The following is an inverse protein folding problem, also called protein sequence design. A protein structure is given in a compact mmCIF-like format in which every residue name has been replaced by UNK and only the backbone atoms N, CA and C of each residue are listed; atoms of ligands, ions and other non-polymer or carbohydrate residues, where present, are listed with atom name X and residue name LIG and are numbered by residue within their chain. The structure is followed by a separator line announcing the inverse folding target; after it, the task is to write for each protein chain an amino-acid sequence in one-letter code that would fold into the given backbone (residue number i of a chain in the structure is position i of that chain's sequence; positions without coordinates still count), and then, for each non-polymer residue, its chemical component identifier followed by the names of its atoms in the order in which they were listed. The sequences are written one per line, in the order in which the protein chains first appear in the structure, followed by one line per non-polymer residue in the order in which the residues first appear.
data_IF_347697232357
#
_entry.id   IF_347697232357
#
_cell.length_a   1.000
_cell.length_b   1.000
_cell.length_c   1.000
_cell.angle_alpha   90.00
_cell.angle_beta   90.00
_cell.angle_gamma   90.00
#
_symmetry.space_group_name_H-M   'P 1'
#
loop_
_entity.id
_entity.type
_entity.pdbx_description
1 polymer ?
#
# COMPACT_ATOMS: atom_id res chain seq x y z
N UNK A 1 7.51 43.58 55.43
CA UNK A 1 7.85 42.78 54.12
C UNK A 1 8.30 41.62 54.83
N UNK A 2 7.79 41.18 55.49
CA UNK A 2 8.49 39.91 56.12
C UNK A 2 7.56 38.54 56.28
N UNK A 3 5.94 38.95 55.98
CA UNK A 3 4.92 37.58 56.97
C UNK A 3 4.80 36.99 55.09
N UNK A 4 4.96 37.06 54.36
CA UNK A 4 5.02 35.87 53.17
C UNK A 4 6.59 35.08 52.91
N UNK A 5 7.11 34.99 53.44
CA UNK A 5 8.19 34.62 53.10
C UNK A 5 8.21 32.74 53.44
N UNK A 6 7.72 32.96 54.28
CA UNK A 6 7.23 31.12 55.14
C UNK A 6 6.60 30.66 54.19
N UNK A 7 5.50 31.23 53.50
CA UNK A 7 4.07 30.57 52.79
C UNK A 7 4.97 30.49 51.49
N UNK A 8 6.19 31.49 50.80
CA UNK A 8 6.91 31.04 49.42
C UNK A 8 7.61 29.57 49.67
N UNK A 9 8.17 29.58 50.79
CA UNK A 9 9.12 28.45 51.38
C UNK A 9 8.54 27.11 51.12
N UNK A 10 6.86 27.33 52.10
CA UNK A 10 6.10 26.10 51.84
C UNK A 10 5.69 25.71 50.41
N UNK A 11 5.66 26.82 49.47
CA UNK A 11 5.02 26.53 48.03
C UNK A 11 5.95 25.94 47.31
N UNK A 12 7.07 26.50 47.35
CA UNK A 12 8.28 25.88 46.47
C UNK A 12 8.87 24.69 47.21
N UNK A 13 9.09 24.24 48.05
CA UNK A 13 9.07 22.96 49.19
C UNK A 13 7.96 22.06 48.55
N UNK A 14 6.22 22.17 48.33
CA UNK A 14 5.66 21.41 47.77
C UNK A 14 6.03 20.98 46.21
N UNK A 15 5.77 22.25 45.89
CA UNK A 15 6.08 21.82 44.44
C UNK A 15 7.74 21.24 43.93
N UNK A 16 8.72 21.08 44.81
CA UNK A 16 9.82 20.22 44.44
C UNK A 16 9.60 18.78 45.42
N UNK A 17 8.90 18.77 45.81
CA UNK A 17 8.60 17.26 46.32
C UNK A 17 6.99 16.69 45.49
N UNK A 18 6.81 17.61 45.06
CA UNK A 18 5.68 16.83 43.83
C UNK A 18 6.26 16.56 43.01
N UNK A 19 7.41 17.75 42.40
CA UNK A 19 7.80 17.08 40.74
C UNK A 19 9.20 15.74 41.21
N UNK A 20 9.64 15.29 42.24
CA UNK A 20 10.34 14.26 42.68
C UNK A 20 9.43 13.16 42.95
N UNK A 21 8.54 13.45 43.71
CA UNK A 21 7.48 12.04 43.83
C UNK A 21 6.90 11.86 42.06
N UNK A 22 6.61 12.77 41.53
CA UNK A 22 6.09 12.33 40.49
C UNK A 22 7.25 11.83 39.31
N UNK A 23 8.49 12.19 39.48
CA UNK A 23 9.84 11.41 38.67
C UNK A 23 9.95 10.30 39.17
N UNK A 24 9.98 9.81 40.28
CA UNK A 24 9.84 8.51 41.07
C UNK A 24 9.14 7.99 40.59
N UNK A 25 7.81 7.90 40.63
CA UNK A 25 6.75 7.02 40.43
C UNK A 25 6.06 7.06 38.72
N UNK A 26 6.68 7.70 38.21
CA UNK A 26 6.54 7.91 36.68
C UNK A 26 6.38 6.26 36.59
N UNK A 27 6.91 5.71 36.44
CA UNK A 27 6.76 3.88 35.97
C UNK A 27 5.65 3.42 36.51
N UNK A 28 5.49 3.79 37.75
CA UNK A 28 4.16 3.10 38.41
C UNK A 28 2.82 3.30 37.33
N UNK A 29 2.31 4.87 37.83
CA UNK A 29 1.87 5.97 37.31
C UNK A 29 1.21 5.49 35.59
N UNK A 30 2.52 5.30 34.69
CA UNK A 30 2.50 5.04 32.97
C UNK A 30 1.67 3.72 33.30
N UNK A 31 2.18 2.54 34.04
CA UNK A 31 1.58 1.01 34.32
C UNK A 31 0.51 1.34 34.36
N UNK A 32 0.02 1.86 35.46
CA UNK A 32 -1.33 1.76 36.13
C UNK A 32 -2.76 2.74 35.01
N UNK A 33 -2.15 3.43 34.57
CA UNK A 33 -2.32 3.71 33.43
C UNK A 33 -2.79 2.96 32.15
N UNK A 34 -2.04 2.72 31.65
CA UNK A 34 -1.60 1.57 30.37
C UNK A 34 -2.91 0.67 31.03
N UNK A 35 -2.57 -0.04 32.25
CA UNK A 35 -3.33 -1.18 32.53
C UNK A 35 -5.27 -1.07 33.05
N UNK A 36 -5.08 0.11 33.13
CA UNK A 36 -6.52 0.93 33.41
C UNK A 36 -7.66 0.96 31.95
N UNK A 37 -6.71 1.61 30.70
CA UNK A 37 -7.16 1.56 29.80
C UNK A 37 -6.34 1.34 28.24
N UNK A 38 -6.44 -0.40 28.49
CA UNK A 38 -5.64 -0.95 27.40
C UNK A 38 -5.80 -0.98 26.15
N UNK A 39 -7.10 -0.20 25.50
CA UNK A 39 -7.52 0.19 24.21
C UNK A 39 -6.31 1.55 23.57
N UNK A 40 -5.48 2.27 24.84
CA UNK A 40 -4.64 3.36 24.64
C UNK A 40 -3.55 2.19 23.24
N UNK A 41 -2.84 1.65 23.81
CA UNK A 41 -1.91 0.47 23.08
C UNK A 41 -2.30 0.49 21.45
N UNK A 42 -3.33 -0.23 21.19
CA UNK A 42 -3.40 -0.47 19.67
C UNK A 42 -3.77 0.57 19.14
N UNK A 43 -4.48 1.65 19.46
CA UNK A 43 -4.34 3.25 19.13
C UNK A 43 -2.97 4.04 18.94
N UNK A 44 -2.42 3.65 20.08
CA UNK A 44 -0.88 4.28 19.94
C UNK A 44 -0.16 3.22 18.72
N UNK A 45 -0.12 2.21 18.71
CA UNK A 45 0.16 1.55 17.55
C UNK A 45 0.01 1.93 16.19
N UNK A 46 -1.61 2.16 16.01
CA UNK A 46 -2.35 2.56 14.48
C UNK A 46 -1.70 3.87 14.40
N UNK A 47 -1.53 4.73 15.33
CA UNK A 47 -1.19 6.30 15.04
C UNK A 47 0.91 6.16 14.62
N UNK A 48 1.61 5.26 15.43
CA UNK A 48 2.52 4.71 15.17
C UNK A 48 3.10 4.49 13.74
N UNK A 49 2.13 3.40 12.72
CA UNK A 49 1.96 2.60 12.10
C UNK A 49 1.81 3.87 10.83
N UNK A 50 0.67 4.53 11.26
CA UNK A 50 0.28 5.67 10.31
C UNK A 50 1.13 6.81 10.31
N UNK A 51 2.25 7.57 11.02
CA UNK A 51 3.43 8.18 11.11
C UNK A 51 4.54 7.80 10.21
N UNK A 52 4.91 6.40 10.24
CA UNK A 52 5.88 6.20 9.56
C UNK A 52 5.06 5.63 7.89
N UNK A 53 4.50 5.53 7.50
CA UNK A 53 4.02 4.94 6.50
C UNK A 53 3.84 6.31 5.98
N UNK A 54 3.47 7.25 6.28
CA UNK A 54 3.28 8.73 5.92
C UNK A 54 4.96 9.02 5.63
N UNK A 55 5.85 8.79 6.47
CA UNK A 55 6.90 9.16 6.09
C UNK A 55 7.80 8.66 5.11
N UNK A 56 7.54 7.10 4.80
CA UNK A 56 8.18 6.28 3.87
C UNK A 56 7.46 6.80 2.23
N UNK A 57 5.99 6.92 2.60
CA UNK A 57 4.93 7.32 1.57
C UNK A 57 5.66 9.06 0.55
N UNK A 58 6.14 9.81 1.79
CA UNK A 58 7.08 11.01 1.55
C UNK A 58 8.49 11.01 0.64
N UNK A 59 8.66 9.45 0.79
CA UNK A 59 9.92 9.19 -0.06
C UNK A 59 10.03 9.06 -1.37
N UNK A 60 9.10 8.63 -1.87
CA UNK A 60 8.42 8.24 -3.31
C UNK A 60 7.97 9.42 -3.67
N UNK A 61 8.43 9.32 -5.24
CA UNK A 61 7.90 10.36 -6.03
C UNK A 61 6.11 10.25 -6.21
N UNK A 62 5.82 11.07 -7.04
CA UNK A 62 3.83 11.28 -7.65
C UNK A 62 4.20 9.80 -8.66
N UNK A 63 5.29 9.48 -8.88
CA UNK A 63 5.19 8.07 -9.80
C UNK A 63 4.52 6.66 -9.59
N UNK A 64 4.47 6.81 -7.79
CA UNK A 64 3.83 5.88 -7.25
C UNK A 64 1.88 5.93 -7.89
N UNK A 65 1.55 6.47 -7.82
CA UNK A 65 0.54 6.65 -8.67
C UNK A 65 -0.29 6.75 -9.95
N UNK A 66 1.12 6.91 -10.79
CA UNK A 66 1.62 7.18 -12.18
C UNK A 66 1.34 6.08 -12.77
N UNK A 67 0.15 5.18 -13.58
CA UNK A 67 0.37 4.52 -14.03
C UNK A 67 1.67 4.28 -15.30
N UNK A 68 1.82 2.97 -15.30
CA UNK A 68 3.01 2.61 -16.72
C UNK A 68 1.73 2.30 -17.69
N UNK A 69 1.60 3.68 -18.77
CA UNK A 69 0.52 3.38 -19.67
C UNK A 69 -0.41 3.04 -19.17
N UNK A 70 -1.46 2.48 -19.95
CA UNK A 70 -2.45 1.79 -19.86
C UNK A 70 -2.73 0.55 -18.50
N UNK A 71 -2.00 0.51 -17.40
CA UNK A 71 -1.84 -0.55 -16.31
C UNK A 71 -2.82 -0.08 -14.83
N UNK A 72 -3.55 0.34 -15.86
CA UNK A 72 -5.47 0.64 -14.66
C UNK A 72 -6.10 -0.53 -14.74
N UNK A 73 -7.30 -0.18 -13.69
CA UNK A 73 -7.98 -0.83 -13.75
C UNK A 73 -9.58 0.27 -12.95
N UNK A 74 -10.80 -0.25 -12.76
CA UNK A 74 -12.33 1.06 -12.47
C UNK A 74 -12.00 2.54 -13.44
N UNK A 75 -12.05 3.39 -12.48
CA UNK A 75 -12.30 4.63 -13.30
C UNK A 75 -10.84 5.35 -13.46
N UNK A 76 -10.48 5.43 -14.25
CA UNK A 76 -9.10 6.60 -14.78
C UNK A 76 -9.19 7.63 -14.37
N UNK A 77 -10.36 8.57 -13.95
CA UNK A 77 -10.43 9.65 -13.02
C UNK A 77 -11.20 9.34 -11.70
N UNK A 78 -11.17 8.23 -11.68
CA UNK A 78 -11.64 8.44 -9.96
C UNK A 78 -10.98 9.27 -9.26
N UNK A 79 -11.23 9.47 -7.71
CA UNK A 79 -11.16 10.53 -7.04
C UNK A 79 -10.08 10.00 -6.25
N UNK A 80 -10.08 8.64 -5.74
CA UNK A 80 -9.07 8.04 -4.90
C UNK A 80 -8.71 6.52 -5.51
N UNK A 81 -7.14 6.88 -5.62
CA UNK A 81 -6.16 6.29 -5.91
C UNK A 81 -6.08 4.75 -5.28
N UNK A 82 -6.15 3.44 -5.62
CA UNK A 82 -5.33 2.55 -4.89
C UNK A 82 -4.29 1.92 -6.02
N UNK A 83 -3.23 1.93 -5.37
CA UNK A 83 -2.29 1.20 -6.03
C UNK A 83 -1.56 -0.11 -5.91
N UNK A 84 -1.87 -0.98 -6.54
CA UNK A 84 -1.92 -2.44 -6.17
C UNK A 84 -0.42 -2.88 -7.15
N UNK A 85 0.66 -3.58 -5.99
CA UNK A 85 1.53 -4.65 -6.32
C UNK A 85 0.99 -5.94 -6.23
N UNK A 86 1.72 -6.62 -7.14
CA UNK A 86 1.06 -7.64 -7.88
C UNK A 86 2.50 -8.71 -8.60
N UNK A 87 2.00 -10.16 -8.61
CA UNK A 87 3.18 -10.64 -8.97
C UNK A 87 2.20 -11.83 -9.57
N UNK A 88 2.52 -12.49 -10.96
CA UNK A 88 1.26 -13.56 -11.06
C UNK A 88 1.70 -14.71 -10.60
N UNK A 89 2.67 -15.12 -10.32
CA UNK A 89 2.40 -16.75 -9.20
C UNK A 89 2.24 -16.39 -7.90
N UNK A 90 1.69 -15.27 -7.58
CA UNK A 90 1.41 -15.05 -6.01
C UNK A 90 -0.21 -15.24 -5.89
N UNK A 91 -0.39 -16.65 -5.25
CA UNK A 91 -1.78 -17.20 -4.90
C UNK A 91 -2.88 -16.62 -4.49
N UNK A 92 -2.22 -15.10 -3.60
CA UNK A 92 -2.79 -13.93 -3.14
C UNK A 92 -3.56 -13.12 -3.73
N UNK A 93 -2.43 -12.65 -4.53
CA UNK A 93 -3.14 -11.79 -5.55
C UNK A 93 -3.88 -12.48 -6.15
N UNK A 94 -3.73 -13.75 -7.04
CA UNK A 94 -5.03 -14.20 -7.60
C UNK A 94 -6.50 -14.23 -6.62
N UNK A 95 -6.38 -14.15 -5.37
CA UNK A 95 -7.45 -14.24 -4.47
C UNK A 95 -7.78 -13.12 -4.17
N UNK A 96 -7.33 -11.89 -4.53
CA UNK A 96 -7.36 -10.70 -4.06
C UNK A 96 -8.40 -9.71 -5.05
N UNK A 97 -8.56 -10.68 -6.72
CA UNK A 97 -9.43 -10.26 -7.64
C UNK A 97 -10.31 -9.79 -7.48
N UNK A 98 -10.98 -11.12 -6.51
CA UNK A 98 -12.40 -11.01 -6.14
C UNK A 98 -13.41 -9.68 -5.64
N UNK A 99 -12.18 -9.64 -4.37
CA UNK A 99 -11.91 -8.10 -3.61
C UNK A 99 -11.72 -6.25 -4.58
N UNK A 100 -10.87 -6.76 -5.56
CA UNK A 100 -10.72 -5.80 -6.01
C UNK A 100 -12.13 -5.60 -7.16
N UNK A 101 -12.30 -6.77 -7.88
CA UNK A 101 -13.56 -6.09 -8.69
C UNK A 101 -14.71 -6.04 -8.12
N UNK A 102 -14.96 -6.19 -6.47
CA UNK A 102 -16.18 -5.93 -6.18
C UNK A 102 -16.15 -4.27 -5.72
N UNK A 103 -14.61 -3.91 -4.88
CA UNK A 103 -14.37 -2.64 -5.05
C UNK A 103 -14.79 -1.52 -6.03
N UNK A 104 -14.59 -2.37 -7.43
CA UNK A 104 -14.49 -1.01 -8.53
C UNK A 104 -15.92 -1.34 -9.13
N UNK A 105 -16.71 -2.61 -8.58
CA UNK A 105 -18.33 -2.26 -9.31
C UNK A 105 -18.95 -1.92 -8.03
N UNK A 106 -18.88 -1.86 -6.48
CA UNK A 106 -19.27 -0.86 -6.16
C UNK A 106 -19.10 0.71 -5.89
N UNK A 107 -17.58 1.05 -5.89
CA UNK A 107 -17.22 2.09 -5.99
C UNK A 107 -16.74 2.95 -7.34
N UNK A 108 -17.50 3.55 -8.15
CA UNK A 108 -17.17 4.34 -9.26
C UNK A 108 -16.12 5.35 -9.03
N UNK A 109 -16.08 5.85 -8.27
CA UNK A 109 -14.96 7.02 -7.68
C UNK A 109 -13.47 6.26 -7.52
N UNK A 110 -13.41 4.84 -7.46
CA UNK A 110 -12.23 4.17 -7.21
C UNK A 110 -11.40 4.29 -8.79
N UNK A 111 -10.06 4.29 -8.70
CA UNK A 111 -8.96 3.83 -9.76
C UNK A 111 -8.09 3.28 -9.33
N UNK A 112 -7.72 1.78 -9.58
CA UNK A 112 -6.74 0.96 -9.37
C UNK A 112 -5.27 1.19 -10.17
N UNK A 113 -4.24 1.77 -9.85
CA UNK A 113 -3.28 1.29 -10.60
C UNK A 113 -2.32 0.26 -10.35
N UNK A 114 -1.89 -0.22 -10.93
CA UNK A 114 -1.28 -1.91 -10.94
C UNK A 114 0.35 -1.64 -11.20
N UNK A 115 0.99 -1.97 -10.17
CA UNK A 115 2.53 -2.37 -10.03
C UNK A 115 2.71 -3.50 -10.52
N UNK A 116 3.84 -4.05 -11.56
CA UNK A 116 3.96 -5.47 -11.63
C UNK A 116 5.45 -5.78 -11.13
N UNK A 117 5.12 -6.18 -9.54
CA UNK A 117 6.52 -7.09 -8.86
C UNK A 117 7.13 -8.25 -9.06
N UNK A 118 7.55 -8.53 -10.06
CA UNK A 118 8.08 -9.57 -9.92
C UNK A 118 9.07 -10.34 -9.83
N UNK A 119 8.85 -10.90 -8.44
CA UNK A 119 9.66 -11.58 -6.91
C UNK A 119 9.89 -13.00 -6.70
N UNK A 120 8.65 -13.78 -7.26
CA UNK A 120 8.74 -14.83 -6.77
C UNK A 120 9.08 -15.94 -7.75
N UNK A 121 9.31 -15.59 -9.14
CA UNK A 121 9.85 -16.38 -9.92
C UNK A 121 10.08 -15.77 -11.13
N UNK A 122 11.52 -16.27 -12.05
CA UNK A 122 11.56 -15.88 -13.67
C UNK A 122 10.55 -16.12 -14.18
N UNK A 123 9.21 -17.09 -14.14
CA UNK A 123 8.62 -16.75 -15.22
C UNK A 123 7.16 -15.44 -14.62
N UNK A 124 7.72 -14.80 -13.59
CA UNK A 124 6.55 -13.97 -13.04
C UNK A 124 7.33 -12.81 -13.93
N UNK A 125 8.62 -12.65 -13.83
CA UNK A 125 9.41 -11.55 -14.75
C UNK A 125 8.37 -11.27 -16.53
N UNK A 126 8.76 -12.77 -16.65
CA UNK A 126 8.50 -12.61 -18.23
C UNK A 126 6.65 -12.76 -18.27
N UNK A 127 5.95 -12.89 -17.53
CA UNK A 127 4.33 -12.44 -17.57
C UNK A 127 4.11 -10.81 -16.99
N UNK A 128 4.98 -10.14 -16.15
CA UNK A 128 5.04 -8.69 -16.47
C UNK A 128 5.19 -8.01 -17.07
N UNK A 129 6.25 -8.02 -18.23
CA UNK A 129 6.99 -7.19 -19.19
C UNK A 129 5.71 -7.90 -20.23
N UNK A 130 4.92 -8.79 -20.42
CA UNK A 130 3.62 -9.30 -21.41
C UNK A 130 2.61 -8.04 -20.58
N UNK A 131 2.41 -8.25 -19.17
CA UNK A 131 1.36 -7.35 -18.82
C UNK A 131 1.63 -5.56 -19.10
N UNK A 132 2.94 -5.44 -19.47
CA UNK A 132 3.29 -3.88 -19.40
C UNK A 132 3.17 -4.07 -21.08
N UNK A 133 3.47 -4.80 -21.72
CA UNK A 133 3.02 -4.90 -23.46
C UNK A 133 2.02 -4.78 -23.60
N UNK A 134 0.54 -5.64 -22.35
CA UNK A 134 -0.86 -4.71 -23.00
C UNK A 134 -1.32 -4.02 -22.36
N UNK A 135 -0.55 -3.38 -21.39
CA UNK A 135 -0.96 -1.67 -20.74
C UNK A 135 -0.56 -0.80 -22.18
N UNK A 136 0.23 -0.95 -23.08
CA UNK A 136 0.49 -0.08 -24.04
C UNK A 136 -0.49 -0.27 -25.25
N UNK A 137 -1.33 -1.64 -24.95
CA UNK A 137 -2.36 -1.80 -26.12
C UNK A 137 -3.45 -1.41 -25.34
N UNK A 138 -3.44 -1.08 -24.66
CA UNK A 138 -4.80 -0.40 -23.54
C UNK A 138 -5.42 -2.08 -22.95
N UNK A 139 -5.17 -2.89 -23.28
CA UNK A 139 -5.57 -3.89 -22.65
C UNK A 139 -5.12 -4.84 -21.20
N UNK A 140 -4.50 -4.29 -20.77
CA UNK A 140 -4.05 -4.36 -19.23
C UNK A 140 -4.77 -5.42 -18.32
N UNK A 141 -6.03 -4.89 -17.84
CA UNK A 141 -7.24 -5.48 -17.36
C UNK A 141 -7.73 -7.12 -17.94
N UNK A 142 -7.93 -6.78 -19.39
CA UNK A 142 -8.15 -8.30 -19.75
C UNK A 142 -7.09 -8.94 -19.76
N UNK A 143 -5.69 -8.87 -19.99
CA UNK A 143 -4.90 -9.74 -19.69
C UNK A 143 -4.53 -9.84 -18.44
N UNK A 144 -4.18 -9.15 -17.22
CA UNK A 144 -4.22 -9.22 -15.96
C UNK A 144 -5.41 -10.53 -15.67
N UNK A 145 -6.68 -10.57 -15.74
CA UNK A 145 -7.10 -11.55 -15.73
C UNK A 145 -7.59 -12.97 -16.52
N UNK A 146 -7.11 -12.98 -17.77
CA UNK A 146 -6.42 -14.15 -18.01
C UNK A 146 -5.30 -14.28 -17.14
N UNK A 147 -4.63 -14.47 -17.31
CA UNK A 147 -3.22 -14.43 -16.85
C UNK A 147 -3.42 -15.31 -15.30
N UNK A 148 -4.17 -14.66 -14.95
CA UNK A 148 -4.89 -15.18 -12.86
C UNK A 148 -5.75 -16.40 -13.27
N UNK A 149 -6.68 -16.29 -14.72
CA UNK A 149 -7.54 -17.48 -14.81
C UNK A 149 -6.88 -18.52 -15.37
N UNK A 150 -5.61 -18.55 -16.33
CA UNK A 150 -5.02 -19.47 -17.02
C UNK A 150 -4.65 -20.31 -15.96
N UNK A 151 -4.09 -20.07 -14.75
CA UNK A 151 -3.62 -21.05 -13.80
C UNK A 151 -2.03 -21.10 -13.31
N UNK A 152 -1.54 -21.45 -14.07
CA UNK A 152 -0.16 -21.67 -13.48
C UNK A 152 0.78 -20.91 -14.78
N UNK A 153 1.84 -19.91 -14.17
CA UNK A 153 2.60 -19.19 -15.03
C UNK A 153 3.66 -20.02 -15.78
N UNK A 154 3.09 -20.08 -17.62
CA UNK A 154 4.35 -20.79 -18.04
C UNK A 154 4.32 -19.78 -19.07
N UNK A 155 5.57 -19.84 -20.07
CA UNK A 155 5.67 -19.20 -21.64
C UNK A 155 4.05 -19.96 -22.18
N UNK A 156 3.36 -20.67 -22.36
CA UNK A 156 2.27 -21.67 -23.06
C UNK A 156 1.29 -20.65 -22.15
N UNK A 157 0.69 -20.02 -20.98
CA UNK A 157 -0.51 -19.30 -20.15
C UNK A 157 0.67 -18.21 -20.93
N UNK A 158 1.17 -17.68 -20.76
CA UNK A 158 1.89 -15.68 -20.98
C UNK A 158 1.03 -15.66 -22.75
N UNK A 159 1.50 -16.43 -23.61
CA UNK A 159 0.97 -16.63 -24.91
C UNK A 159 -0.80 -16.74 -25.23
N UNK A 160 -1.15 -17.23 -24.53
CA UNK A 160 -2.77 -18.39 -24.67
C UNK A 160 -3.14 -16.61 -23.85
N UNK A 161 -2.90 -16.37 -22.43
CA UNK A 161 -3.47 -14.89 -22.50
C UNK A 161 -3.32 -14.07 -23.31
N UNK A 162 -2.34 -13.55 -23.83
CA UNK A 162 -1.90 -12.98 -24.81
C UNK A 162 -2.87 -13.00 -26.33
N UNK A 163 -3.18 -13.72 -26.39
CA UNK A 163 -4.09 -13.93 -28.04
C UNK A 163 -5.50 -13.90 -27.28
N UNK A 164 -5.93 -14.43 -26.33
CA UNK A 164 -7.52 -14.41 -25.82
C UNK A 164 -7.73 -12.82 -25.93
N UNK A 165 -6.60 -12.46 -25.68
CA UNK A 165 -7.17 -10.68 -25.32
C UNK A 165 -6.67 -9.81 -27.10
N UNK A 166 -6.51 -10.68 -28.15
CA UNK A 166 -6.09 -10.27 -28.98
C UNK A 166 -4.66 -8.99 -28.68
N UNK A 167 -3.79 -9.14 -28.06
CA UNK A 167 -2.94 -8.50 -27.97
C UNK A 167 -2.04 -8.41 -29.86
N UNK A 168 -1.74 -7.09 -30.05
CA UNK A 168 -0.84 -7.45 -31.55
C UNK A 168 0.63 -8.04 -30.70
N UNK A 169 0.93 -9.00 -31.45
CA UNK A 169 2.26 -10.05 -30.79
C UNK A 169 3.82 -9.39 -30.97
N UNK A 170 3.59 -8.98 -32.64
CA UNK A 170 4.75 -8.05 -33.05
C UNK A 170 5.09 -6.93 -31.68
N UNK A 171 3.79 -6.41 -31.89
CA UNK A 171 4.47 -4.90 -30.82
C UNK A 171 4.43 -5.26 -29.59
N UNK A 172 3.62 -6.30 -29.25
CA UNK A 172 4.01 -6.71 -27.64
C UNK A 172 5.49 -6.80 -27.26
N UNK A 173 5.98 -8.25 -28.51
CA UNK A 173 7.26 -8.62 -28.34
C UNK A 173 8.51 -7.40 -27.98
N UNK A 174 7.72 -6.04 -28.98
CA UNK A 174 9.33 -5.15 -29.01
C UNK A 174 8.92 -4.77 -27.56
N UNK A 175 7.88 -4.62 -27.02
CA UNK A 175 8.22 -4.13 -25.57
C UNK A 175 8.19 -5.17 -24.65
N UNK A 176 8.18 -6.77 -24.46
CA UNK A 176 8.74 -7.49 -24.17
C UNK A 176 10.39 -7.05 -23.72
N UNK A 177 11.14 -6.78 -25.27
CA UNK A 177 12.44 -6.16 -25.47
C UNK A 177 12.90 -5.10 -24.64
N UNK A 178 11.80 -3.82 -24.27
CA UNK A 178 12.40 -2.92 -24.08
C UNK A 178 13.20 -2.14 -22.72
N UNK A 179 14.13 -2.06 -23.19
CA UNK A 179 14.60 -0.76 -21.74
C UNK A 179 13.51 -0.78 -20.76
N UNK A 180 12.65 -0.09 -21.31
CA UNK A 180 11.48 1.09 -20.71
C UNK A 180 10.61 0.03 -20.08
N UNK A 181 10.37 -0.82 -20.50
CA UNK A 181 9.32 -1.86 -19.75
C UNK A 181 10.47 -2.93 -18.85
N UNK A 182 11.70 -3.06 -18.70
CA UNK A 182 12.76 -3.23 -18.01
C UNK A 182 12.87 -2.43 -16.80
N UNK A 183 13.28 -1.34 -17.01
CA UNK A 183 13.37 -0.07 -16.30
C UNK A 183 12.01 -0.11 -14.85
N UNK A 184 10.66 -0.01 -15.73
CA UNK A 184 9.63 -0.15 -14.91
C UNK A 184 9.68 -0.96 -14.07
N UNK A 185 9.89 -2.09 -14.22
CA UNK A 185 9.82 -3.62 -13.03
C UNK A 185 10.91 -3.28 -12.11
N UNK A 186 12.38 -2.66 -12.78
CA UNK A 186 13.41 -2.00 -11.47
C UNK A 186 12.83 -0.69 -10.67
N UNK A 187 12.23 -0.02 -11.20
CA UNK A 187 11.56 1.32 -10.75
C UNK A 187 10.19 0.74 -9.30
N UNK A 188 9.40 -0.34 -10.05
CA UNK A 188 8.80 -0.12 -8.99
C UNK A 188 9.40 -1.61 -7.64
N UNK A 189 10.12 -2.32 -7.80
CA UNK A 189 10.97 -3.52 -7.26
C UNK A 189 12.47 -2.33 -5.91
N UNK A 190 12.66 -0.93 -6.40
CA UNK A 190 13.04 0.62 -5.73
C UNK A 190 11.90 0.90 -5.03
N UNK A 191 10.66 1.33 -5.51
CA UNK A 191 9.62 1.73 -4.81
C UNK A 191 9.48 0.84 -3.33
N UNK A 192 9.16 -0.61 -3.57
CA UNK A 192 9.15 -1.57 -2.81
C UNK A 192 9.98 -1.79 -1.31
N UNK A 193 11.10 -1.34 -1.75
CA UNK A 193 12.14 -1.13 -1.06
C UNK A 193 12.17 -0.12 0.12
N UNK A 194 11.57 1.28 -0.51
CA UNK A 194 11.71 2.89 0.32
C UNK A 194 10.26 2.54 0.48
N UNK A 195 9.05 1.90 0.07
CA UNK A 195 8.16 1.95 1.17
C UNK A 195 8.54 0.64 2.20
N UNK A 196 9.52 -0.07 2.10
CA UNK A 196 10.03 -0.66 3.31
C UNK A 196 8.58 -2.38 3.30
N UNK A 197 8.34 -2.61 2.39
CA UNK A 197 7.02 -3.96 2.13
C UNK A 197 8.29 -5.03 1.48
N UNK A 198 8.13 -5.92 1.40
CA UNK A 198 8.27 -7.29 0.89
C UNK A 198 7.56 -8.27 0.27
N UNK A 199 6.40 -8.18 0.04
CA UNK A 199 5.70 -9.06 -0.43
C UNK A 199 4.28 -8.66 -1.30
N UNK A 200 3.71 -9.70 -2.35
CA UNK A 200 2.58 -9.58 -2.78
C UNK A 200 1.62 -10.16 -2.12
N UNK A 201 0.38 -9.65 -2.86
CA UNK A 201 -0.50 -7.75 -2.97
C UNK A 201 -0.12 -7.05 -1.62
N UNK A 202 0.51 -5.84 -2.05
CA UNK A 202 0.68 -4.97 -1.40
C UNK A 202 -0.37 -3.78 -1.72
N UNK A 203 -1.54 -3.35 -1.30
CA UNK A 203 -2.21 -2.31 -1.29
C UNK A 203 -1.81 -0.90 -1.12
N UNK A 204 -1.86 0.64 -1.60
CA UNK A 204 -1.40 1.22 -0.90
C UNK A 204 -2.32 2.52 -1.42
N UNK A 205 -3.19 2.72 -0.07
CA UNK A 205 -4.36 3.62 -0.59
C UNK A 205 -4.30 5.01 0.43
N UNK A 206 -4.11 6.41 0.04
CA UNK A 206 -4.12 7.14 0.86
C UNK A 206 -2.83 7.26 1.60
N UNK A 207 -2.83 7.47 2.65
CA UNK A 207 -1.66 7.24 3.93
C UNK A 207 -1.26 5.72 3.98
N UNK A 208 -1.84 4.61 3.74
CA UNK A 208 -1.83 3.31 4.11
C UNK A 208 -1.25 2.60 3.62
N UNK A 209 -0.11 1.63 4.22
CA UNK A 209 0.50 0.61 2.87
C UNK A 209 -0.16 -0.90 4.18
N UNK A 210 -1.04 -1.78 3.21
CA UNK A 210 -1.51 -2.56 3.86
C UNK A 210 -1.09 -3.73 2.70
N UNK A 211 0.10 -4.85 3.42
CA UNK A 211 0.91 -6.02 2.86
C UNK A 211 -0.28 -7.28 3.08
N UNK A 212 -0.34 -7.86 2.00
CA UNK A 212 -0.86 -9.45 1.82
C UNK A 212 -2.34 -8.93 1.70
N UNK A 213 -3.11 -9.69 1.15
CA UNK A 213 -4.83 -10.26 0.94
C UNK A 213 -5.63 -9.32 1.69
N UNK A 214 -6.37 -8.62 1.62
CA UNK A 214 -7.59 -7.62 2.12
C UNK A 214 -8.43 -7.79 1.39
N UNK A 215 -9.51 -7.88 2.53
CA UNK A 215 -11.14 -8.76 2.10
C UNK A 215 -11.40 -7.17 1.64
N UNK A 216 -12.34 -7.06 0.72
CA UNK A 216 -13.32 -6.14 0.51
C UNK A 216 -13.63 -4.95 1.05
N UNK A 217 -14.16 -5.30 2.58
CA UNK A 217 -14.83 -4.31 3.73
C UNK A 217 -13.26 -3.32 3.91
N UNK A 218 -12.26 -4.11 4.24
CA UNK A 218 -10.64 -3.74 4.37
C UNK A 218 -10.55 -2.55 3.36
N UNK A 219 -10.56 -2.78 2.15
CA UNK A 219 -10.07 -1.96 0.85
C UNK A 219 -11.37 -0.41 0.71
N UNK A 220 -12.49 -1.09 1.25
CA UNK A 220 -13.79 -0.05 1.33
C UNK A 220 -13.37 0.96 2.26
N UNK A 221 -12.98 0.58 3.46
CA UNK A 221 -13.02 1.16 4.29
C UNK A 221 -11.72 2.24 4.20
N UNK A 222 -10.27 1.60 3.80
CA UNK A 222 -9.40 2.71 3.87
C UNK A 222 -9.19 3.51 2.36
N UNK A 223 -10.10 3.22 1.33
CA UNK A 223 -10.89 4.15 0.37
C UNK A 223 -11.69 5.53 1.07
N UNK A 224 -12.64 5.00 1.97
CA UNK A 224 -13.50 6.09 2.59
C UNK A 224 -12.39 6.90 3.69
N UNK A 225 -11.76 6.40 4.08
CA UNK A 225 -10.67 6.68 5.16
C UNK A 225 -10.10 8.24 3.86
N UNK A 226 -9.51 7.95 2.92
CA UNK A 226 -8.67 8.38 2.38
C UNK A 226 -9.14 9.58 1.08
N UNK A 227 -10.42 8.91 0.95
CA UNK A 227 -11.60 10.38 0.75
C UNK A 227 -11.57 11.18 1.60
N UNK A 228 -11.94 11.45 2.71
CA UNK A 228 -12.29 11.72 4.36
C UNK A 228 -11.33 12.81 4.38
N UNK A 229 -10.24 12.29 4.35
CA UNK A 229 -8.54 13.04 4.24
C UNK A 229 -8.34 14.23 3.22
N UNK A 230 -9.15 14.05 1.93
CA UNK A 230 -8.66 14.98 1.15
C UNK A 230 -10.58 16.06 1.17
N UNK A 231 -10.90 15.77 1.93
CA UNK A 231 -12.20 17.17 1.68
C UNK A 231 -12.26 17.74 3.15
#
# INVERSE_FOLDING_TARGET
MTKHLPLLFALLGGILLGAAGTYLFKGQIVRSAILANPEMIPEAIELLNKKESQKRLATVDDKLSQPYSGAVAGNPNGDVTVVKFTDYNCGYCRASLAHVDQLIGSDKGVKIVYREMPILAESSKTAALWALAAAKQNKYSAFHKAMFDGGRVSDASIQSAAQSVGLDMAAAQAVVASQEAVSELQSNVGMMQQLGFNGTPTFIIGDQIMEGLQDYEILQAAVDKAREAKG
#
